data_IF_809376580095
#
_entry.id   IF_809376580095
#
_cell.length_a   1.000
_cell.length_b   1.000
_cell.length_c   1.000
_cell.angle_alpha   90.00
_cell.angle_beta   90.00
_cell.angle_gamma   90.00
#
_symmetry.space_group_name_H-M   'P 1'
#
loop_
_entity.id
_entity.type
_entity.pdbx_description
1 polymer ?
#
# COMPACT_ATOMS: atom_id res chain seq x y z
N UNK A 1 13.98 -9.11 14.19
CA UNK A 1 13.94 -7.50 14.25
C UNK A 1 12.46 -7.59 15.33
N UNK A 2 12.29 -6.56 16.22
CA UNK A 2 11.65 -7.43 17.82
C UNK A 2 10.34 -7.33 17.04
N UNK A 3 9.58 -6.75 16.05
CA UNK A 3 8.49 -6.36 16.11
C UNK A 3 7.88 -7.82 14.93
N UNK A 4 8.90 -8.41 13.73
CA UNK A 4 8.75 -8.67 13.16
C UNK A 4 8.80 -10.50 13.46
N UNK A 5 9.18 -10.59 14.44
CA UNK A 5 10.01 -12.16 15.68
C UNK A 5 8.09 -11.77 16.29
N UNK A 6 7.57 -10.97 15.75
CA UNK A 6 6.09 -11.58 16.93
C UNK A 6 5.09 -11.27 15.67
N UNK A 7 5.37 -11.56 14.79
CA UNK A 7 4.42 -11.45 13.53
C UNK A 7 4.14 -13.23 13.13
N UNK A 8 3.06 -13.34 13.13
CA UNK A 8 2.60 -14.77 12.32
C UNK A 8 2.46 -14.64 10.87
N UNK A 9 2.43 -13.36 10.08
CA UNK A 9 2.84 -13.09 8.82
C UNK A 9 3.74 -11.83 8.88
N UNK A 10 4.51 -11.86 7.64
CA UNK A 10 5.61 -10.99 6.81
C UNK A 10 5.17 -10.74 5.76
N UNK A 11 4.37 -9.91 5.30
CA UNK A 11 3.96 -9.55 3.88
C UNK A 11 4.19 -8.15 3.46
N UNK A 12 4.39 -8.01 2.11
CA UNK A 12 3.71 -6.47 1.60
C UNK A 12 2.63 -6.55 1.47
N UNK A 13 1.54 -4.99 1.40
CA UNK A 13 0.09 -4.87 1.54
C UNK A 13 -0.20 -5.55 0.67
N UNK A 14 0.06 -5.57 -0.22
CA UNK A 14 -0.64 -6.62 -1.55
C UNK A 14 -0.77 -8.17 -1.30
N UNK A 15 0.66 -8.61 -0.29
CA UNK A 15 0.21 -10.05 0.26
C UNK A 15 -0.21 -10.13 1.25
N UNK A 16 -0.97 -9.10 2.52
CA UNK A 16 -1.31 -9.53 3.18
C UNK A 16 -2.99 -9.16 2.54
N UNK A 17 -3.11 -8.35 2.08
CA UNK A 17 -4.24 -8.83 1.17
C UNK A 17 -4.80 -10.14 0.69
N UNK A 18 -4.19 -10.83 -0.15
CA UNK A 18 -4.09 -12.34 -0.33
C UNK A 18 -4.44 -13.07 0.48
N UNK A 19 -3.44 -13.12 2.04
CA UNK A 19 -3.27 -14.26 2.45
C UNK A 19 -4.48 -13.59 4.01
N UNK A 20 -4.97 -12.39 3.96
CA UNK A 20 -6.35 -12.28 4.71
C UNK A 20 -8.01 -13.10 3.85
N UNK A 21 -7.64 -13.15 2.29
CA UNK A 21 -8.19 -13.62 1.82
C UNK A 21 -8.29 -15.37 1.54
N UNK A 22 -7.50 -15.53 1.81
CA UNK A 22 -6.99 -17.27 1.78
C UNK A 22 -7.10 -18.01 3.12
N UNK A 23 -6.62 -17.00 4.21
CA UNK A 23 -6.89 -17.80 5.36
C UNK A 23 -8.16 -17.69 6.34
N UNK A 24 -8.27 -18.92 6.85
CA UNK A 24 -9.84 -18.87 6.83
C UNK A 24 -9.98 -18.24 8.56
N UNK A 25 -8.97 -17.51 8.79
CA UNK A 25 -9.23 -17.20 10.63
C UNK A 25 -9.97 -15.63 10.64
N UNK A 26 -10.65 -16.01 11.84
CA UNK A 26 -11.96 -14.55 11.49
C UNK A 26 -11.42 -13.06 12.18
N UNK A 27 -9.57 -13.45 12.81
CA UNK A 27 -10.17 -11.96 13.24
C UNK A 27 -7.91 -11.67 12.87
N UNK A 28 -7.62 -10.44 12.32
CA UNK A 28 -6.29 -9.95 12.21
C UNK A 28 -6.12 -8.82 12.88
N UNK A 29 -4.61 -8.92 13.28
CA UNK A 29 -4.20 -7.74 14.14
C UNK A 29 -3.37 -7.52 12.72
N UNK A 30 -3.23 -6.08 12.30
CA UNK A 30 -2.79 -5.42 11.63
C UNK A 30 -1.63 -4.54 11.83
N UNK A 31 -0.46 -4.39 11.16
CA UNK A 31 0.45 -3.58 11.67
C UNK A 31 1.06 -2.93 10.08
N UNK A 32 0.11 -1.82 9.59
CA UNK A 32 0.47 -1.51 8.41
C UNK A 32 0.03 0.33 8.61
N UNK A 33 0.13 0.94 7.67
CA UNK A 33 -0.84 2.29 7.43
C UNK A 33 -2.16 1.83 7.45
N UNK A 34 -3.19 2.57 8.56
CA UNK A 34 -4.52 2.54 8.51
C UNK A 34 -5.44 2.28 7.40
N UNK A 35 -4.88 3.03 5.82
CA UNK A 35 -5.83 2.57 4.51
C UNK A 35 -5.64 1.44 4.60
N UNK A 36 -5.07 0.39 4.61
CA UNK A 36 -4.99 -0.73 3.82
C UNK A 36 -6.27 -1.38 4.71
N UNK A 37 -6.56 -0.91 6.11
CA UNK A 37 -7.65 -1.82 6.71
C UNK A 37 -9.24 -1.62 5.75
N UNK A 38 -9.68 -0.51 5.53
CA UNK A 38 -10.20 -0.30 4.23
C UNK A 38 -10.65 -1.54 2.96
N UNK A 39 -9.61 -1.43 2.27
CA UNK A 39 -9.51 -2.44 1.42
C UNK A 39 -9.91 -4.16 2.04
N UNK A 40 -8.98 -4.38 3.34
CA UNK A 40 -8.87 -5.88 3.75
C UNK A 40 -10.86 -6.21 4.67
N UNK A 41 -11.25 -4.98 5.23
CA UNK A 41 -12.92 -5.24 5.44
C UNK A 41 -13.87 -5.24 3.93
N UNK A 42 -13.25 -4.18 2.82
CA UNK A 42 -14.49 -4.35 1.79
C UNK A 42 -14.06 -5.14 0.89
N UNK A 43 -13.09 -6.31 0.82
CA UNK A 43 -12.68 -7.36 0.49
C UNK A 43 -12.74 -8.85 1.09
N UNK A 44 -12.81 -8.67 2.26
CA UNK A 44 -13.13 -9.87 3.40
C UNK A 44 -14.31 -9.65 4.14
N UNK A 45 -15.59 -9.15 3.44
CA UNK A 45 -16.49 -9.35 4.10
C UNK A 45 -16.70 -10.65 5.63
N UNK A 46 -17.09 -10.37 6.62
CA UNK A 46 -17.62 -11.04 7.86
C UNK A 46 -15.95 -11.29 8.63
N UNK A 47 -14.86 -10.37 8.30
CA UNK A 47 -13.81 -10.72 8.71
C UNK A 47 -13.39 -9.66 9.82
N UNK A 48 -13.06 -9.66 10.79
CA UNK A 48 -12.40 -8.53 11.50
C UNK A 48 -11.02 -8.51 11.61
N UNK A 49 -10.88 -6.30 11.35
CA UNK A 49 -9.42 -6.25 11.38
C UNK A 49 -9.24 -5.54 12.32
N UNK A 50 -8.01 -5.66 13.36
CA UNK A 50 -7.78 -4.54 14.53
C UNK A 50 -6.53 -3.57 14.15
N UNK A 51 -6.33 -2.94 14.09
CA UNK A 51 -4.92 -1.82 14.05
C UNK A 51 -3.91 -1.86 15.08
N UNK A 52 -2.75 -2.18 15.43
CA UNK A 52 -1.90 -2.37 16.68
C UNK A 52 -1.54 -0.89 16.95
N UNK A 53 -1.73 0.03 16.45
CA UNK A 53 -1.33 1.52 16.82
C UNK A 53 -2.45 2.19 16.69
N UNK A 54 -2.70 2.91 18.28
CA UNK A 54 -4.14 4.36 17.55
C UNK A 54 -4.43 4.75 16.47
N UNK A 55 -3.43 5.60 15.68
CA UNK A 55 -3.07 5.81 14.42
C UNK A 55 -1.83 5.34 13.85
N UNK A 56 -1.48 4.75 12.84
CA UNK A 56 -0.58 4.47 11.97
C UNK A 56 -1.17 5.20 10.41
N UNK A 57 -1.10 6.51 10.26
CA UNK A 57 -1.18 7.27 9.39
C UNK A 57 -0.65 7.86 8.46
N UNK A 58 0.52 8.14 7.25
CA UNK A 58 0.99 8.26 6.59
C UNK A 58 0.67 9.81 5.96
N UNK A 59 1.04 11.10 6.49
CA UNK A 59 0.17 12.32 6.34
C UNK A 59 0.44 12.95 4.58
N UNK A 60 1.56 11.98 3.87
CA UNK A 60 1.71 12.72 2.92
C UNK A 60 0.52 11.59 2.06
N UNK A 61 0.05 10.44 2.10
CA UNK A 61 -0.71 9.68 1.15
C UNK A 61 -2.20 10.44 1.33
N UNK A 62 -2.69 10.85 2.61
CA UNK A 62 -3.73 11.61 3.07
C UNK A 62 -3.78 12.89 2.59
N UNK A 63 -3.01 13.50 1.39
CA UNK A 63 -2.67 15.11 0.53
C UNK A 63 -3.81 14.62 -0.62
N UNK A 64 -3.71 13.36 -0.42
CA UNK A 64 -4.52 13.86 -2.33
C UNK A 64 -5.96 13.39 -1.62
N UNK A 65 -6.65 14.02 -2.38
CA UNK A 65 -8.61 14.24 -1.69
C UNK A 65 -9.65 13.90 -3.31
N UNK A 66 -10.40 13.58 -3.23
CA UNK A 66 -11.41 13.30 -4.28
C UNK A 66 -11.49 15.00 -4.98
N UNK A 67 -11.54 16.09 -4.35
CA UNK A 67 -11.76 17.78 -5.27
C UNK A 67 -10.17 17.73 -5.68
N UNK A 68 -9.21 17.25 -4.98
CA UNK A 68 -7.87 17.59 -5.87
C UNK A 68 -7.66 16.46 -7.27
N UNK A 69 -8.45 15.25 -6.79
CA UNK A 69 -8.28 14.92 -8.16
C UNK A 69 -9.61 15.27 -9.47
N UNK A 70 -10.66 15.22 -8.71
CA UNK A 70 -11.51 16.03 -9.69
C UNK A 70 -10.65 17.23 -10.34
N UNK A 71 -9.90 18.01 -9.60
CA UNK A 71 -9.42 19.00 -10.51
C UNK A 71 -8.32 19.02 -11.49
N UNK A 72 -7.14 17.85 -10.77
CA UNK A 72 -6.44 17.01 -11.33
C UNK A 72 -6.41 16.54 -12.63
N UNK A 73 -7.27 16.08 -13.30
CA UNK A 73 -8.41 15.36 -13.85
C UNK A 73 -8.66 16.67 -15.04
N UNK A 74 -9.56 17.92 -14.56
CA UNK A 74 -10.02 19.02 -15.07
C UNK A 74 -9.06 19.93 -16.23
N UNK A 75 -7.87 20.17 -15.18
CA UNK A 75 -6.75 20.87 -15.37
C UNK A 75 -5.98 19.97 -16.30
N UNK A 76 -5.76 18.81 -16.47
CA UNK A 76 -4.58 17.92 -17.21
C UNK A 76 -3.50 18.32 -16.12
N UNK A 77 -3.08 18.62 -14.77
CA UNK A 77 -2.31 18.77 -13.81
C UNK A 77 -2.01 17.62 -12.70
N UNK A 78 -0.95 17.37 -12.00
CA UNK A 78 0.39 18.27 -12.15
C UNK A 78 1.17 17.29 -13.25
N UNK A 79 1.86 17.39 -14.27
CA UNK A 79 2.66 16.89 -15.00
C UNK A 79 4.10 16.67 -14.45
N UNK A 80 4.02 15.40 -14.32
CA UNK A 80 6.00 15.00 -13.62
C UNK A 80 6.75 14.62 -14.68
N UNK A 81 7.20 15.55 -14.90
CA UNK A 81 8.89 15.91 -15.86
C UNK A 81 10.06 14.86 -15.19
N UNK A 82 10.75 14.47 -15.73
CA UNK A 82 11.93 13.98 -14.93
C UNK A 82 12.73 14.59 -16.74
N UNK A 83 13.75 15.14 -16.08
CA UNK A 83 15.17 14.98 -16.99
C UNK A 83 15.55 13.55 -17.36
N UNK A 84 16.14 13.84 -18.91
CA UNK A 84 15.93 12.50 -19.51
C UNK A 84 17.37 11.39 -18.86
N UNK A 85 18.38 12.18 -18.27
CA UNK A 85 19.62 11.57 -17.97
C UNK A 85 19.36 10.81 -16.54
N UNK A 86 18.46 11.58 -15.70
CA UNK A 86 17.84 10.79 -14.54
C UNK A 86 16.70 9.99 -14.48
N UNK A 87 15.94 9.78 -15.71
CA UNK A 87 14.77 8.87 -15.75
C UNK A 87 15.77 7.50 -16.61
N UNK A 88 16.58 7.55 -17.11
CA UNK A 88 17.24 6.67 -17.87
C UNK A 88 18.11 5.54 -16.96
N UNK A 89 18.89 6.18 -16.17
CA UNK A 89 19.14 5.58 -14.93
C UNK A 89 18.00 4.81 -14.40
N UNK A 90 17.45 5.36 -13.86
CA UNK A 90 16.28 5.21 -12.95
C UNK A 90 15.62 4.16 -13.15
N UNK A 91 15.56 4.19 -14.99
CA UNK A 91 14.20 2.73 -15.82
C UNK A 91 15.33 1.55 -15.82
N UNK A 92 16.55 1.75 -15.73
CA UNK A 92 17.27 0.15 -15.55
C UNK A 92 17.69 0.34 -14.08
N UNK A 93 17.43 0.55 -13.74
CA UNK A 93 17.01 -0.61 -11.92
C UNK A 93 15.88 -0.83 -11.78
N UNK A 94 14.68 -0.05 -12.54
CA UNK A 94 13.33 -0.52 -12.19
C UNK A 94 13.19 -1.92 -12.74
N UNK A 95 13.46 -1.74 -14.39
CA UNK A 95 13.76 -3.03 -15.19
C UNK A 95 14.34 -4.07 -14.97
N UNK A 96 15.42 -3.77 -14.26
CA UNK A 96 16.56 -5.03 -13.32
C UNK A 96 15.54 -5.85 -12.34
N UNK A 97 15.18 -4.79 -11.50
CA UNK A 97 14.24 -5.31 -10.42
C UNK A 97 13.01 -6.43 -11.17
N UNK A 98 12.15 -5.73 -12.22
CA UNK A 98 10.79 -6.12 -12.67
C UNK A 98 11.03 -7.72 -13.35
N UNK A 99 12.53 -7.55 -14.02
CA UNK A 99 13.53 -8.83 -14.51
C UNK A 99 13.76 -9.75 -13.52
N UNK A 100 14.15 -9.45 -12.16
CA UNK A 100 14.04 -10.51 -11.20
C UNK A 100 13.41 -11.31 -10.58
N UNK A 101 11.96 -10.39 -10.26
CA UNK A 101 11.08 -11.09 -9.56
C UNK A 101 9.92 -11.45 -10.15
N UNK A 102 10.65 -12.81 -10.09
CA UNK A 102 8.90 -13.80 -10.21
C UNK A 102 8.51 -14.45 -9.38
#
# INVERSE_FOLDING_TARGET
MPVLDLADIVASTSGMLRLAHEDPAAEFIVATEEGLLHRLRKENRGKQFYHVAGVALCPNMKKITLEKVLWSLQDLQYPVDIPTDVADRARLCIERMVAASK
#
